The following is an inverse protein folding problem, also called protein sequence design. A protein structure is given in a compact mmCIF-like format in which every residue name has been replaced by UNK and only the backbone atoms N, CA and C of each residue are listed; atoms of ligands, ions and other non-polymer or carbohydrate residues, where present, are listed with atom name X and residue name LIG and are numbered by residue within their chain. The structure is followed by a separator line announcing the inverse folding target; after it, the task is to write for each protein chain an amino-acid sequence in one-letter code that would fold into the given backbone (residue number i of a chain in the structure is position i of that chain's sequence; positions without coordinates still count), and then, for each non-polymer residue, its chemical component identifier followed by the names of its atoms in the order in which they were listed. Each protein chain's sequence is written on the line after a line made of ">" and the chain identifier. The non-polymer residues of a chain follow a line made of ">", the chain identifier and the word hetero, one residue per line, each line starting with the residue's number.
data_IF_475840726393
#
_entry.id   IF_475840726393
#
_cell.length_a   1.000
_cell.length_b   1.000
_cell.length_c   1.000
_cell.angle_alpha   90.00
_cell.angle_beta   90.00
_cell.angle_gamma   90.00
#
_symmetry.space_group_name_H-M   'P 1'
#
loop_
_entity.id
_entity.type
_entity.pdbx_description
1 polymer ?
#
# COMPACT_ATOMS: atom_id res chain seq x y z
N UNK A 1 25.88 -10.51 12.61
CA UNK A 1 27.29 -9.49 13.28
C UNK A 1 26.87 -8.07 13.82
N UNK A 2 25.17 -7.73 13.71
CA UNK A 2 24.57 -6.96 15.01
C UNK A 2 25.19 -5.28 14.71
N UNK A 3 25.80 -4.84 14.12
CA UNK A 3 26.81 -3.74 13.67
C UNK A 3 25.43 -2.66 13.80
N UNK A 4 24.29 -2.40 13.00
CA UNK A 4 23.06 -1.83 12.81
C UNK A 4 21.87 -2.47 13.97
N UNK A 5 22.15 -3.03 14.76
CA UNK A 5 21.26 -3.48 15.81
C UNK A 5 21.02 -2.12 17.08
N UNK A 6 19.67 -1.88 16.76
CA UNK A 6 19.52 -0.48 17.41
C UNK A 6 18.28 -1.31 18.43
N UNK A 7 18.44 -2.98 19.16
CA UNK A 7 17.24 -3.19 19.72
C UNK A 7 17.68 -2.47 21.50
N UNK A 8 16.56 -3.28 22.11
CA UNK A 8 16.42 -2.24 23.83
C UNK A 8 16.74 -3.41 24.50
N UNK A 9 17.45 -4.33 24.00
CA UNK A 9 18.20 -5.66 25.07
C UNK A 9 18.53 -5.05 25.84
N UNK A 10 19.05 -5.24 27.56
CA UNK A 10 19.54 -4.24 27.80
C UNK A 10 20.50 -5.85 29.53
N UNK A 11 20.51 -6.55 28.76
CA UNK A 11 21.03 -8.11 29.77
C UNK A 11 21.73 -9.06 28.97
N UNK A 12 22.99 -9.12 29.61
CA UNK A 12 23.85 -10.47 29.05
C UNK A 12 23.49 -11.62 28.70
N UNK A 13 24.30 -12.45 28.19
CA UNK A 13 24.21 -13.82 27.92
C UNK A 13 23.67 -14.46 28.88
N UNK A 14 24.82 -14.41 29.92
CA UNK A 14 24.27 -15.19 31.43
C UNK A 14 23.40 -14.17 32.31
N UNK A 15 22.51 -12.82 31.72
CA UNK A 15 21.30 -12.05 32.39
C UNK A 15 22.12 -11.08 33.39
N UNK A 16 23.46 -10.70 33.26
CA UNK A 16 23.49 -9.49 33.90
C UNK A 16 23.04 -8.39 33.60
N UNK A 17 22.98 -7.31 34.50
CA UNK A 17 22.51 -6.33 33.89
C UNK A 17 23.74 -5.21 32.94
N UNK A 18 23.17 -4.43 32.45
CA UNK A 18 23.72 -3.56 31.58
C UNK A 18 23.67 -2.42 32.18
N UNK A 19 25.04 -1.44 31.83
CA UNK A 19 25.60 -0.64 32.89
C UNK A 19 24.69 0.37 31.96
N UNK A 20 24.63 1.39 32.04
CA UNK A 20 24.23 2.70 31.78
C UNK A 20 25.14 3.53 30.93
N UNK A 21 25.19 3.88 29.49
CA UNK A 21 26.19 4.82 29.12
C UNK A 21 25.83 6.18 28.59
N UNK A 22 26.81 6.98 28.87
CA UNK A 22 26.43 8.26 28.73
C UNK A 22 26.51 8.52 27.24
N UNK A 23 26.09 9.46 26.27
CA UNK A 23 26.35 10.18 25.25
C UNK A 23 25.93 11.09 25.16
N UNK A 24 27.44 11.94 25.12
CA UNK A 24 27.41 13.60 24.95
C UNK A 24 27.42 13.91 23.24
N UNK A 25 25.97 14.26 23.03
CA UNK A 25 25.96 14.98 21.48
C UNK A 25 26.97 16.43 21.60
N UNK A 26 27.62 16.33 20.46
CA UNK A 26 28.39 18.19 20.46
C UNK A 26 27.35 18.68 19.78
N UNK A 27 26.27 18.46 19.02
CA UNK A 27 25.26 19.28 18.77
C UNK A 27 24.04 19.74 19.36
N UNK A 28 23.72 19.21 20.53
CA UNK A 28 22.86 19.32 21.61
C UNK A 28 23.48 18.68 23.25
N UNK A 29 24.44 19.62 23.81
CA UNK A 29 24.84 18.97 25.58
C UNK A 29 23.55 18.96 26.19
N UNK A 30 22.50 19.16 25.94
CA UNK A 30 21.18 18.73 27.20
C UNK A 30 20.54 17.85 26.80
N UNK A 31 20.53 16.45 25.38
CA UNK A 31 20.43 15.86 25.04
C UNK A 31 21.40 14.55 25.51
N UNK A 32 21.13 13.95 27.09
CA UNK A 32 22.01 12.74 27.23
C UNK A 32 20.87 11.67 26.87
N UNK A 33 20.85 10.58 26.00
CA UNK A 33 19.75 9.70 25.83
C UNK A 33 21.09 8.91 26.69
N UNK A 34 20.03 8.49 28.09
CA UNK A 34 20.60 7.33 28.41
C UNK A 34 19.91 6.25 28.57
N UNK A 35 20.87 4.98 27.59
CA UNK A 35 20.56 3.63 27.77
C UNK A 35 21.58 3.20 27.85
N UNK A 36 21.30 1.63 28.84
CA UNK A 36 21.99 0.64 29.07
C UNK A 36 21.94 -0.37 28.21
N UNK A 37 21.34 -0.49 26.61
CA UNK A 37 21.08 -1.42 25.83
C UNK A 37 22.28 -1.47 25.25
N UNK A 38 22.68 -3.23 24.78
CA UNK A 38 23.37 -3.70 23.81
C UNK A 38 24.13 -3.27 23.04
N UNK A 39 25.17 -2.96 22.36
CA UNK A 39 25.42 -2.61 20.76
C UNK A 39 26.91 -3.51 20.81
N UNK A 40 26.79 -2.78 19.39
CA UNK A 40 28.03 -3.31 18.67
C UNK A 40 28.92 -2.39 17.88
N UNK A 41 29.90 -1.66 18.59
CA UNK A 41 30.26 -0.46 18.23
C UNK A 41 31.55 -0.45 17.71
N UNK A 42 32.02 -1.72 17.95
CA UNK A 42 33.41 -2.12 17.36
C UNK A 42 33.63 -3.08 16.67
N UNK A 43 32.36 -3.72 15.56
CA UNK A 43 32.27 -4.43 14.87
C UNK A 43 32.80 -6.36 15.52
N UNK A 44 32.76 -6.26 17.11
CA UNK A 44 32.68 -7.47 17.69
C UNK A 44 32.48 -8.76 17.00
N UNK A 45 33.63 -9.77 16.54
CA UNK A 45 32.55 -11.00 15.62
C UNK A 45 31.39 -11.98 16.70
N UNK A 46 31.64 -11.61 18.09
CA UNK A 46 30.88 -12.44 19.20
C UNK A 46 29.42 -11.37 19.32
N UNK A 47 29.12 -10.70 18.23
CA UNK A 47 28.18 -9.68 18.36
C UNK A 47 27.56 -9.14 19.67
N UNK A 48 26.47 -8.21 19.76
CA UNK A 48 26.73 -7.12 20.20
C UNK A 48 26.35 -7.16 21.82
N UNK A 49 27.38 -6.53 23.04
CA UNK A 49 27.79 -6.44 24.15
C UNK A 49 27.18 -5.52 25.01
N UNK A 50 27.66 -5.28 26.17
CA UNK A 50 27.29 -4.56 27.24
C UNK A 50 28.47 -4.56 28.28
N UNK A 51 28.79 -3.57 29.25
CA UNK A 51 29.49 -3.22 30.13
C UNK A 51 28.80 -3.50 31.67
N UNK A 52 28.34 -4.30 32.15
CA UNK A 52 27.74 -5.39 32.87
C UNK A 52 27.66 -4.32 34.51
N UNK A 53 26.81 -4.40 35.16
CA UNK A 53 26.84 -3.79 36.75
C UNK A 53 27.75 -4.69 37.46
N UNK A 54 27.88 -5.76 37.35
CA UNK A 54 28.95 -6.33 37.87
C UNK A 54 29.89 -6.29 38.49
N UNK A 55 30.97 -6.26 39.05
CA UNK A 55 31.97 -5.57 39.31
C UNK A 55 33.48 -6.73 38.83
N UNK A 56 33.22 -7.80 38.64
CA UNK A 56 34.04 -8.66 38.72
C UNK A 56 33.71 -9.19 36.86
N UNK A 57 33.09 -8.90 36.62
CA UNK A 57 32.55 -8.63 35.22
C UNK A 57 31.95 -7.54 34.49
N UNK A 58 33.76 -7.02 34.06
CA UNK A 58 33.87 -5.53 33.47
C UNK A 58 32.74 -5.42 32.14
N UNK A 59 32.38 -6.29 31.19
CA UNK A 59 31.82 -6.80 29.42
C UNK A 59 31.65 -7.74 29.33
N UNK A 60 30.27 -8.23 28.94
CA UNK A 60 29.78 -9.67 28.61
C UNK A 60 29.07 -9.15 27.24
N UNK A 61 28.79 -10.51 26.09
CA UNK A 61 27.88 -10.47 24.99
C UNK A 61 26.55 -10.38 25.87
N UNK A 62 25.62 -9.80 24.94
CA UNK A 62 23.83 -10.63 24.88
C UNK A 62 23.72 -11.09 24.31
N UNK A 63 22.35 -11.94 24.75
CA UNK A 63 21.99 -13.04 23.40
C UNK A 63 20.91 -12.30 23.19
N UNK A 64 20.75 -11.73 22.09
CA UNK A 64 20.22 -10.97 21.04
C UNK A 64 19.85 -12.49 20.14
N UNK A 65 18.23 -11.96 19.89
CA UNK A 65 18.01 -13.23 18.84
C UNK A 65 18.24 -12.50 17.55
N UNK A 66 19.04 -13.64 17.20
CA UNK A 66 19.29 -13.37 15.36
C UNK A 66 17.63 -13.15 14.57
N UNK A 67 17.34 -11.78 14.01
CA UNK A 67 16.67 -11.69 12.96
C UNK A 67 16.71 -12.84 12.32
N UNK A 68 15.71 -13.31 11.89
CA UNK A 68 15.60 -14.68 11.06
C UNK A 68 16.10 -14.39 9.85
N UNK A 69 18.07 -14.42 9.36
CA UNK A 69 18.63 -15.01 8.31
C UNK A 69 17.52 -16.28 7.35
N UNK A 70 16.28 -15.62 6.85
CA UNK A 70 15.89 -17.12 6.03
C UNK A 70 16.53 -17.45 5.01
N UNK A 71 16.68 -18.83 5.37
CA UNK A 71 17.41 -19.58 4.58
C UNK A 71 16.53 -19.37 3.44
N UNK A 72 17.31 -19.13 1.97
CA UNK A 72 16.36 -19.38 0.79
C UNK A 72 15.39 -20.78 -0.45
N UNK A 73 15.63 -21.78 0.79
CA UNK A 73 15.34 -23.05 -0.34
C UNK A 73 13.85 -23.46 0.09
N UNK A 74 13.67 -22.86 1.59
CA UNK A 74 12.15 -23.55 1.48
C UNK A 74 11.68 -22.79 2.32
N UNK A 75 10.60 -21.50 2.12
CA UNK A 75 10.26 -20.87 2.96
C UNK A 75 8.14 -21.41 2.59
N UNK A 76 7.82 -21.57 3.45
CA UNK A 76 6.63 -21.92 3.70
C UNK A 76 5.64 -21.13 2.89
N UNK A 77 4.44 -21.67 2.04
CA UNK A 77 3.73 -20.54 1.16
C UNK A 77 3.10 -19.62 2.09
N UNK A 78 3.86 -18.44 2.42
CA UNK A 78 2.83 -17.20 3.50
C UNK A 78 1.63 -16.86 2.59
N UNK A 79 0.61 -17.42 2.91
CA UNK A 79 -0.99 -17.60 2.23
C UNK A 79 -1.43 -15.87 2.37
N UNK A 80 -0.08 -14.99 2.19
CA UNK A 80 -0.44 -13.80 2.24
C UNK A 80 0.48 -12.63 1.78
N UNK A 81 -0.05 -11.16 1.22
CA UNK A 81 1.24 -10.44 -0.08
C UNK A 81 1.95 -9.92 1.07
N UNK A 82 2.70 -9.05 1.09
CA UNK A 82 3.71 -7.94 1.69
C UNK A 82 3.56 -6.60 1.69
N UNK A 83 2.66 -6.61 -0.15
CA UNK A 83 2.72 -4.87 -0.60
C UNK A 83 1.46 -5.58 -1.84
N UNK A 84 1.04 -4.50 -1.98
CA UNK A 84 0.00 -4.72 -3.06
C UNK A 84 0.00 -5.73 -4.12
N UNK A 85 1.20 -5.07 -4.80
CA UNK A 85 1.97 -5.95 -6.65
C UNK A 85 1.68 -7.01 -5.90
N UNK A 86 2.27 -7.82 -4.91
CA UNK A 86 2.35 -9.28 -4.15
C UNK A 86 2.97 -10.02 -5.32
N UNK A 87 4.33 -9.59 -5.57
CA UNK A 87 5.09 -10.40 -6.99
C UNK A 87 5.93 -10.77 -6.03
N UNK A 88 6.11 -10.98 -5.04
CA UNK A 88 7.06 -11.88 -4.03
C UNK A 88 5.91 -13.12 -3.74
N UNK A 89 4.49 -13.13 -3.65
CA UNK A 89 3.39 -13.59 -3.79
C UNK A 89 3.63 -15.50 -3.70
N UNK A 90 4.10 -16.09 -2.68
CA UNK A 90 3.55 -17.58 -3.23
C UNK A 90 3.15 -18.31 -2.29
N UNK A 91 1.90 -18.04 -1.67
CA UNK A 91 0.54 -18.48 -1.09
C UNK A 91 -0.18 -19.10 -2.50
N UNK A 92 -1.35 -19.83 -2.26
CA UNK A 92 -1.56 -20.81 -2.30
C UNK A 92 -3.70 -20.49 -3.14
N UNK A 93 -3.80 -19.13 -2.53
CA UNK A 93 -5.12 -18.40 -3.36
C UNK A 93 -4.92 -19.05 -4.82
N UNK A 94 -6.24 -19.45 -5.37
CA UNK A 94 -6.76 -20.00 -6.68
C UNK A 94 -7.80 -19.70 -6.74
N UNK A 95 -8.52 -18.48 -6.51
CA UNK A 95 -9.82 -18.21 -6.73
C UNK A 95 -9.29 -16.85 -6.81
N UNK A 96 -10.24 -16.10 -7.95
CA UNK A 96 -10.24 -14.30 -8.64
C UNK A 96 -11.09 -14.09 -7.60
N UNK A 97 -11.45 -12.43 -7.33
CA UNK A 97 -11.87 -12.10 -6.42
C UNK A 97 -13.92 -12.19 -7.12
N UNK A 98 -14.18 -12.54 -7.76
CA UNK A 98 -15.54 -12.84 -8.27
C UNK A 98 -15.65 -14.19 -7.57
N UNK A 99 -14.71 -14.74 -7.33
CA UNK A 99 -14.66 -16.36 -6.86
C UNK A 99 -14.85 -17.15 -8.48
N UNK A 100 -14.21 -16.87 -9.60
CA UNK A 100 -13.94 -17.88 -10.55
C UNK A 100 -12.87 -18.99 -10.11
N UNK A 101 -12.26 -20.06 -10.84
CA UNK A 101 -11.41 -21.11 -10.81
C UNK A 101 -10.16 -20.20 -11.64
N UNK A 102 -8.93 -20.41 -11.33
CA UNK A 102 -8.16 -20.16 -11.99
C UNK A 102 -7.64 -21.59 -12.43
N UNK A 103 -6.72 -21.17 -13.56
CA UNK A 103 -6.79 -21.89 -14.89
C UNK A 103 -4.95 -21.99 -14.02
N UNK A 104 -4.63 -23.61 -14.92
CA UNK A 104 -3.65 -23.75 -14.25
C UNK A 104 -2.49 -23.54 -15.42
N UNK A 105 -1.78 -22.57 -14.63
CA UNK A 105 -0.52 -21.95 -15.58
C UNK A 105 0.45 -23.09 -16.37
N UNK A 106 0.48 -24.41 -16.02
CA UNK A 106 0.91 -25.10 -17.45
C UNK A 106 0.11 -25.79 -18.48
N UNK A 107 -1.10 -25.09 -18.15
CA UNK A 107 -2.39 -25.02 -19.01
C UNK A 107 -2.66 -24.26 -20.30
N UNK A 108 -2.91 -24.55 -21.29
CA UNK A 108 -3.03 -23.22 -22.53
C UNK A 108 -4.67 -23.19 -23.17
N UNK A 109 -5.46 -23.73 -22.01
CA UNK A 109 -6.95 -23.96 -22.32
C UNK A 109 -7.60 -23.65 -20.50
N UNK A 110 -8.62 -22.66 -20.96
CA UNK A 110 -9.47 -22.19 -22.10
C UNK A 110 -8.31 -21.05 -22.32
N UNK A 111 -7.74 -20.30 -21.92
CA UNK A 111 -6.81 -19.54 -22.29
C UNK A 111 -5.39 -19.67 -22.60
N UNK A 112 -5.28 -19.45 -24.17
CA UNK A 112 -3.42 -19.62 -24.49
C UNK A 112 -2.38 -18.20 -23.72
N UNK A 113 -1.67 -18.65 -23.26
CA UNK A 113 -1.22 -17.42 -22.76
C UNK A 113 0.98 -18.06 -22.65
N UNK A 114 1.64 -17.05 -22.34
CA UNK A 114 3.38 -17.72 -22.30
C UNK A 114 3.70 -17.87 -21.22
N UNK A 115 3.20 -17.47 -19.95
CA UNK A 115 3.94 -18.17 -18.68
C UNK A 115 4.01 -19.44 -18.06
N UNK A 116 3.61 -20.15 -19.39
CA UNK A 116 3.55 -21.57 -19.21
C UNK A 116 5.21 -22.09 -18.79
N UNK A 117 6.03 -22.00 -19.00
CA UNK A 117 6.95 -22.28 -18.53
C UNK A 117 7.82 -21.43 -17.77
N UNK A 118 7.23 -19.98 -17.10
CA UNK A 118 8.00 -19.67 -15.82
C UNK A 118 6.83 -19.83 -14.55
N UNK A 119 6.10 -20.24 -14.64
CA UNK A 119 4.77 -20.33 -13.99
C UNK A 119 4.38 -22.09 -13.40
N UNK A 120 5.28 -23.11 -14.54
CA UNK A 120 4.81 -24.27 -14.57
C UNK A 120 4.59 -25.43 -13.19
N UNK A 121 5.26 -24.73 -11.92
CA UNK A 121 5.54 -25.32 -10.89
C UNK A 121 4.43 -24.98 -10.13
N UNK A 122 3.95 -23.51 -10.36
CA UNK A 122 3.06 -22.87 -9.44
C UNK A 122 1.45 -23.20 -9.58
N UNK A 123 0.77 -24.30 -9.91
CA UNK A 123 -0.13 -24.81 -9.66
C UNK A 123 -1.31 -23.64 -10.64
N UNK A 124 -2.13 -23.68 -10.18
CA UNK A 124 -3.13 -22.65 -10.76
C UNK A 124 -3.35 -21.38 -9.68
N UNK A 125 -2.23 -20.69 -8.27
CA UNK A 125 -2.32 -19.70 -7.52
C UNK A 125 -1.93 -18.35 -8.27
N UNK A 126 -2.59 -17.88 -7.51
CA UNK A 126 -2.59 -16.32 -8.22
C UNK A 126 -1.44 -15.87 -8.00
N UNK A 127 -0.73 -14.90 -9.28
CA UNK A 127 0.28 -14.25 -9.09
C UNK A 127 0.87 -13.23 -10.19
N UNK A 128 1.71 -12.78 -10.10
CA UNK A 128 1.89 -11.53 -10.58
C UNK A 128 3.56 -11.36 -11.35
N UNK A 129 3.17 -12.36 -12.18
CA UNK A 129 4.61 -12.30 -13.27
C UNK A 129 5.00 -11.18 -14.23
N UNK A 130 4.17 -10.46 -14.38
CA UNK A 130 4.34 -8.81 -15.13
C UNK A 130 3.95 -7.64 -14.20
N UNK A 131 4.28 -7.47 -13.25
CA UNK A 131 4.27 -6.32 -12.27
C UNK A 131 2.86 -5.70 -12.33
N UNK A 132 1.71 -6.54 -13.12
CA UNK A 132 0.56 -5.79 -12.53
C UNK A 132 0.16 -5.09 -11.38
N UNK A 133 -0.30 -4.07 -11.40
CA UNK A 133 -0.26 -2.89 -10.43
C UNK A 133 -1.34 -2.95 -9.31
N UNK A 134 -2.26 -3.88 -9.75
CA UNK A 134 -3.56 -4.04 -8.90
C UNK A 134 -3.16 -5.69 -7.88
N UNK A 135 -2.37 -6.23 -8.19
CA UNK A 135 -2.02 -7.60 -7.36
C UNK A 135 -2.04 -8.73 -8.01
N UNK A 136 -1.57 -9.75 -7.34
CA UNK A 136 -1.64 -11.26 -7.75
C UNK A 136 -2.85 -11.84 -8.63
N UNK A 137 -3.07 -12.05 -9.68
CA UNK A 137 -3.57 -12.51 -11.09
C UNK A 137 -3.93 -14.55 -11.38
N UNK A 138 -4.89 -14.23 -12.00
CA UNK A 138 -4.31 -15.49 -12.60
C UNK A 138 -5.53 -15.65 -14.07
N UNK A 139 -5.24 -16.49 -15.13
CA UNK A 139 -6.41 -17.07 -15.95
C UNK A 139 -7.24 -17.38 -15.57
N UNK A 140 -8.59 -17.85 -16.12
CA UNK A 140 -9.71 -17.95 -15.53
C UNK A 140 -9.74 -19.15 -16.00
N UNK A 141 -11.09 -20.24 -15.42
CA UNK A 141 -11.12 -21.67 -16.36
C UNK A 141 -12.52 -20.95 -16.85
N UNK A 142 -13.19 -20.03 -17.11
CA UNK A 142 -14.46 -19.25 -17.81
C UNK A 142 -13.96 -18.87 -19.36
N UNK A 143 -14.07 -19.62 -20.17
CA UNK A 143 -14.29 -19.09 -21.33
C UNK A 143 -13.90 -17.58 -21.97
N UNK A 144 -15.39 -17.16 -21.61
CA UNK A 144 -15.54 -15.52 -21.64
C UNK A 144 -14.89 -14.34 -20.42
N UNK A 145 -13.93 -14.96 -19.61
CA UNK A 145 -12.91 -14.11 -18.51
C UNK A 145 -11.67 -14.55 -18.48
N UNK A 146 -11.11 -13.79 -19.53
CA UNK A 146 -9.73 -14.50 -20.12
C UNK A 146 -8.40 -14.71 -18.86
N UNK A 147 -8.82 -13.51 -17.81
CA UNK A 147 -7.73 -13.02 -16.62
C UNK A 147 -8.67 -12.57 -15.52
N UNK A 148 -8.40 -12.39 -14.63
CA UNK A 148 -8.75 -11.47 -13.47
C UNK A 148 -7.75 -11.51 -12.07
N UNK A 149 -7.95 -10.41 -11.37
CA UNK A 149 -7.09 -10.38 -10.04
C UNK A 149 -7.49 -11.05 -9.15
N UNK A 150 -7.13 -11.29 -7.83
CA UNK A 150 -7.30 -12.14 -6.78
C UNK A 150 -7.16 -11.38 -5.65
N UNK A 151 -8.23 -12.28 -4.55
CA UNK A 151 -7.78 -11.39 -3.19
C UNK A 151 -6.82 -11.78 -2.09
N UNK A 152 -5.54 -11.32 -1.95
CA UNK A 152 -4.60 -11.78 -1.28
C UNK A 152 -4.46 -11.19 -0.11
N UNK A 153 -4.75 -11.87 1.23
CA UNK A 153 -4.40 -10.81 2.23
C UNK A 153 -3.24 -10.25 2.75
N UNK A 154 -2.83 -9.25 3.11
CA UNK A 154 -1.63 -8.73 4.07
C UNK A 154 -1.00 -9.04 4.85
N UNK A 155 0.18 -9.85 4.75
CA UNK A 155 0.62 -10.88 5.81
C UNK A 155 0.61 -9.85 7.21
N UNK A 156 0.65 -8.71 7.55
CA UNK A 156 0.61 -8.43 9.21
C UNK A 156 -0.82 -8.43 9.75
N UNK A 157 -1.56 -9.07 9.11
CA UNK A 157 -2.90 -8.97 9.69
C UNK A 157 -3.44 -7.31 9.57
N UNK A 158 -3.33 -6.44 9.02
CA UNK A 158 -3.87 -5.54 8.50
C UNK A 158 -4.49 -6.18 7.26
N UNK A 159 -6.34 -6.74 7.64
CA UNK A 159 -7.04 -6.35 6.77
C UNK A 159 -7.22 -4.93 7.04
N UNK A 160 -6.66 -3.96 5.78
CA UNK A 160 -7.33 -3.02 5.68
C UNK A 160 -8.80 -3.19 5.47
N UNK A 161 -9.95 -3.12 6.53
CA UNK A 161 -11.03 -2.93 7.11
C UNK A 161 -11.09 -1.83 6.37
N UNK A 162 -11.91 -1.26 5.80
CA UNK A 162 -11.91 0.26 5.34
C UNK A 162 -13.18 0.68 6.35
N UNK A 163 -12.34 1.65 7.27
CA UNK A 163 -12.59 2.29 8.84
C UNK A 163 -13.57 2.98 7.81
N UNK A 164 -15.01 3.45 8.19
CA UNK A 164 -16.09 4.42 7.47
C UNK A 164 -15.25 5.66 7.24
N UNK A 165 -14.31 6.17 8.29
CA UNK A 165 -13.72 7.35 7.82
C UNK A 165 -12.75 7.81 6.54
N UNK A 166 -12.24 6.93 6.06
CA UNK A 166 -11.32 6.24 5.03
C UNK A 166 -11.74 6.69 3.83
N UNK A 167 -12.75 7.03 3.37
CA UNK A 167 -13.80 7.29 2.16
C UNK A 167 -13.09 6.49 1.12
N UNK A 168 -12.38 5.62 1.10
CA UNK A 168 -11.90 5.07 -0.07
C UNK A 168 -12.34 3.31 -0.42
N UNK A 169 -11.44 2.59 -1.42
CA UNK A 169 -12.35 1.06 -1.69
C UNK A 169 -10.77 0.30 -1.25
N UNK A 170 -10.97 -0.67 -1.13
CA UNK A 170 -10.10 -1.80 -1.21
C UNK A 170 -9.25 -2.54 -2.63
N UNK A 171 -10.14 -2.41 -3.46
CA UNK A 171 -10.67 -3.05 -4.77
C UNK A 171 -11.46 -2.58 -5.81
N UNK A 172 -11.25 -2.90 -6.59
CA UNK A 172 -11.81 -1.85 -8.01
C UNK A 172 -13.13 -2.23 -7.83
N UNK A 173 -13.88 -3.54 -7.17
CA UNK A 173 -15.45 -3.53 -7.13
C UNK A 173 -15.85 -2.41 -5.82
N UNK A 174 -14.65 -2.42 -4.80
CA UNK A 174 -15.27 -1.99 -3.43
C UNK A 174 -16.37 -2.26 -3.08
N UNK A 175 -16.88 -3.65 -3.13
CA UNK A 175 -17.76 -3.95 -2.15
C UNK A 175 -18.06 -4.20 -1.30
N UNK A 176 -16.85 -3.80 -0.16
CA UNK A 176 -16.74 -3.44 1.23
C UNK A 176 -16.99 -1.78 1.41
N UNK A 177 -17.31 -1.10 0.54
CA UNK A 177 -16.69 0.50 0.88
C UNK A 177 -17.85 0.98 1.63
N UNK A 178 -17.57 1.57 3.02
CA UNK A 178 -18.66 2.22 3.98
C UNK A 178 -18.41 3.24 4.04
N UNK A 179 -17.71 4.00 3.07
CA UNK A 179 -17.21 5.24 3.42
C UNK A 179 -18.44 6.42 3.06
N UNK A 180 -18.13 7.57 2.87
CA UNK A 180 -19.26 8.75 2.92
C UNK A 180 -19.30 9.50 1.49
N UNK A 181 -18.45 9.01 0.65
CA UNK A 181 -18.95 9.51 -0.62
C UNK A 181 -20.09 9.81 -1.76
N UNK A 182 -21.28 11.12 -1.75
CA UNK A 182 -21.54 11.03 -2.36
C UNK A 182 -22.40 11.83 -3.65
N UNK A 183 -21.10 11.40 -4.45
CA UNK A 183 -21.06 12.07 -5.72
C UNK A 183 -20.75 11.09 -6.89
N UNK A 184 -21.18 11.10 -7.90
CA UNK A 184 -20.85 10.34 -9.09
C UNK A 184 -19.31 10.95 -9.34
N UNK A 185 -18.56 9.89 -10.34
CA UNK A 185 -17.39 10.79 -11.29
C UNK A 185 -17.33 11.92 -11.67
N UNK A 186 -18.72 12.31 -12.59
CA UNK A 186 -19.03 13.86 -13.20
C UNK A 186 -19.34 14.59 -12.03
N UNK A 187 -19.57 14.48 -11.03
CA UNK A 187 -20.07 15.49 -9.91
C UNK A 187 -21.40 15.45 -9.60
N UNK A 188 -22.35 14.16 -9.89
CA UNK A 188 -23.77 14.16 -10.27
C UNK A 188 -23.87 14.00 -8.33
N UNK A 189 -25.01 14.72 -7.93
CA UNK A 189 -25.04 14.14 -6.70
C UNK A 189 -26.01 12.64 -6.76
N UNK A 190 -25.75 11.69 -5.46
CA UNK A 190 -26.64 10.47 -5.58
C UNK A 190 -27.86 10.73 -5.04
N UNK A 191 -29.18 10.23 -5.57
CA UNK A 191 -30.27 9.85 -4.51
C UNK A 191 -30.01 9.17 -3.40
N UNK A 192 -30.34 9.29 -1.99
CA UNK A 192 -30.71 8.74 -0.70
C UNK A 192 -31.52 7.12 -1.09
N UNK A 193 -31.06 5.93 -0.84
CA UNK A 193 -31.24 4.69 -1.07
C UNK A 193 -32.61 4.31 -0.53
N UNK A 194 -32.86 5.08 0.19
CA UNK A 194 -34.76 5.35 0.86
C UNK A 194 -35.34 6.11 -0.04
N UNK A 195 -34.74 6.29 -1.00
CA UNK A 195 -35.72 7.26 -1.65
C UNK A 195 -35.98 6.41 -2.95
N UNK A 196 -37.45 6.27 -3.57
CA UNK A 196 -37.83 5.83 -4.80
C UNK A 196 -37.94 7.33 -6.15
N UNK A 197 -37.27 8.15 -5.73
CA UNK A 197 -37.82 9.34 -6.97
C UNK A 197 -36.01 9.95 -6.75
N UNK A 198 -35.51 10.68 -7.81
CA UNK A 198 -36.47 9.82 -9.18
C UNK A 198 -36.45 8.64 -9.86
N UNK A 199 -35.56 7.62 -9.16
CA UNK A 199 -35.36 6.28 -9.88
C UNK A 199 -35.94 5.49 -8.65
N UNK A 200 -36.75 4.56 -9.30
CA UNK A 200 -37.33 3.69 -8.15
C UNK A 200 -36.51 2.40 -8.10
N UNK A 201 -36.44 1.63 -7.19
CA UNK A 201 -35.09 0.42 -7.46
C UNK A 201 -35.32 -0.36 -5.94
N UNK A 202 -34.66 -1.50 -5.75
CA UNK A 202 -34.58 -2.30 -4.96
C UNK A 202 -34.07 -2.27 -3.34
N UNK A 203 -33.34 -1.59 -3.47
CA UNK A 203 -32.09 -1.40 -2.53
C UNK A 203 -32.51 -0.84 -1.31
N UNK A 204 -33.97 -0.31 -1.28
CA UNK A 204 -34.37 0.22 -0.12
C UNK A 204 -34.21 -0.40 1.33
N UNK A 205 -34.74 -1.15 1.28
CA UNK A 205 -34.36 -1.93 2.73
C UNK A 205 -32.90 -2.66 2.84
N UNK A 206 -32.17 -2.93 1.98
CA UNK A 206 -30.69 -3.04 1.98
C UNK A 206 -29.67 -2.07 2.69
N UNK A 207 -29.90 -0.83 2.23
CA UNK A 207 -29.29 0.20 2.18
C UNK A 207 -29.65 1.11 2.71
N UNK A 208 -30.80 0.98 3.50
CA UNK A 208 -31.25 1.57 4.03
C UNK A 208 -30.69 2.73 4.79
N UNK A 209 -29.66 2.30 5.40
CA UNK A 209 -28.89 3.15 6.70
C UNK A 209 -27.37 3.70 6.36
N UNK A 210 -27.23 4.02 4.85
CA UNK A 210 -26.61 3.94 3.89
C UNK A 210 -26.52 5.74 3.32
N UNK A 211 -27.57 6.54 4.09
CA UNK A 211 -27.78 7.58 3.08
C UNK A 211 -28.07 7.64 1.54
N UNK A 212 -27.30 8.76 1.70
CA UNK A 212 -27.15 8.39 -0.30
C UNK A 212 -25.28 8.51 -0.44
N UNK A 213 -24.90 7.63 -0.05
CA UNK A 213 -23.72 7.25 -0.06
C UNK A 213 -23.15 6.34 -1.17
N UNK A 214 -21.94 6.15 -2.11
CA UNK A 214 -22.04 5.28 -3.13
C UNK A 214 -21.67 4.02 -2.10
N UNK A 215 -22.17 2.99 -3.17
CA UNK A 215 -21.93 1.78 -2.65
C UNK A 215 -21.92 0.44 -3.97
N UNK A 216 -21.98 -1.02 -3.50
CA UNK A 216 -22.01 -1.76 -4.77
C UNK A 216 -22.79 -2.67 -4.17
N UNK A 217 -24.03 -2.60 -3.85
CA UNK A 217 -24.85 -4.16 -3.71
C UNK A 217 -25.30 -5.09 -4.29
N UNK A 218 -25.01 -4.70 -5.99
CA UNK A 218 -25.03 -5.66 -6.77
C UNK A 218 -23.78 -6.18 -7.28
N UNK A 219 -22.93 -6.44 -6.89
CA UNK A 219 -21.44 -6.51 -7.33
C UNK A 219 -20.76 -6.19 -9.04
N UNK A 220 -21.30 -4.86 -9.01
CA UNK A 220 -21.23 -4.25 -10.38
C UNK A 220 -19.31 -4.17 -10.43
N UNK A 221 -18.89 -4.25 -11.69
CA UNK A 221 -17.64 -4.59 -11.89
C UNK A 221 -16.91 -3.45 -11.83
N UNK A 222 -16.68 -2.27 -11.74
CA UNK A 222 -15.88 -0.93 -12.04
C UNK A 222 -16.34 -0.11 -10.84
N UNK A 223 -17.11 -0.22 -10.07
CA UNK A 223 -17.04 0.05 -8.39
C UNK A 223 -18.28 0.19 -7.99
N UNK A 224 -17.54 1.19 -6.69
CA UNK A 224 -19.19 2.16 -6.26
C UNK A 224 -19.93 2.41 -7.07
N UNK A 225 -21.35 2.54 -6.84
CA UNK A 225 -21.98 3.60 -7.45
C UNK A 225 -23.46 3.90 -7.15
N UNK A 226 -24.42 4.90 -7.70
CA UNK A 226 -25.26 5.43 -7.00
C UNK A 226 -26.10 6.01 -7.92
N UNK A 227 -27.36 5.40 -7.31
CA UNK A 227 -28.90 6.60 -8.25
C UNK A 227 -28.51 7.94 -8.16
N UNK A 228 -28.79 8.49 -9.72
CA UNK A 228 -28.40 10.27 -9.48
C UNK A 228 -29.60 10.92 -9.01
N UNK A 229 -29.82 12.27 -8.97
CA UNK A 229 -31.27 12.79 -8.88
C UNK A 229 -31.40 13.41 -9.76
N UNK A 230 -30.46 13.38 -11.30
CA UNK A 230 -30.99 13.87 -12.03
C UNK A 230 -31.62 12.73 -13.17
N UNK A 231 -32.78 13.26 -13.22
CA UNK A 231 -33.85 11.94 -14.05
C UNK A 231 -33.16 11.18 -15.83
N UNK A 232 -32.50 12.39 -16.40
CA UNK A 232 -31.51 12.08 -17.31
C UNK A 232 -30.76 10.83 -16.74
N UNK A 233 -30.03 10.51 -15.59
CA UNK A 233 -28.78 9.97 -15.37
C UNK A 233 -29.50 8.86 -14.44
N UNK A 234 -30.15 7.87 -14.65
CA UNK A 234 -30.58 6.52 -14.01
C UNK A 234 -29.55 6.33 -12.70
N UNK A 235 -28.34 6.08 -12.95
CA UNK A 235 -27.10 6.14 -11.85
C UNK A 235 -25.92 5.83 -12.58
N UNK A 236 -24.87 5.89 -11.73
CA UNK A 236 -23.49 6.36 -12.03
C UNK A 236 -22.27 5.83 -11.39
N UNK A 237 -21.47 5.36 -11.50
CA UNK A 237 -20.00 5.05 -11.09
C UNK A 237 -19.52 6.20 -10.12
N UNK A 238 -19.56 6.14 -8.94
CA UNK A 238 -18.66 7.02 -7.95
C UNK A 238 -17.03 6.84 -8.36
N UNK A 239 -16.55 7.62 -7.61
CA UNK A 239 -14.89 8.55 -7.58
C UNK A 239 -14.38 7.80 -6.16
N UNK A 240 -14.28 6.63 -6.35
CA UNK A 240 -14.11 6.48 -5.39
C UNK A 240 -12.40 5.64 -5.18
N UNK A 241 -11.22 6.70 -4.13
CA UNK A 241 -10.23 6.66 -4.12
C UNK A 241 -9.71 5.15 -3.25
N UNK A 242 -8.43 4.36 -3.88
CA UNK A 242 -8.45 3.19 -3.69
C UNK A 242 -7.53 3.43 -1.93
N UNK A 243 -8.14 2.61 -1.17
CA UNK A 243 -7.26 2.44 0.29
C UNK A 243 -6.14 1.78 -0.12
N UNK A 244 -4.86 2.29 1.28
CA UNK A 244 -3.12 2.47 1.11
C UNK A 244 -2.62 3.17 0.26
N UNK A 245 -3.82 3.99 -0.73
CA UNK A 245 -2.99 5.03 -1.49
C UNK A 245 -3.62 6.58 -0.71
N UNK A 246 -3.27 6.53 0.48
CA UNK A 246 -2.78 7.70 1.16
C UNK A 246 -1.60 8.53 1.27
N UNK A 247 -1.81 9.31 -0.46
CA UNK A 247 -1.75 10.14 -0.66
C UNK A 247 -1.98 10.44 -2.19
N UNK A 248 -2.92 9.98 -2.43
CA UNK A 248 -3.56 10.39 -4.22
C UNK A 248 -4.68 11.73 -3.86
N UNK A 249 -4.43 12.24 -2.96
CA UNK A 249 -4.73 13.89 -2.60
C UNK A 249 -3.25 14.47 -3.04
N UNK A 250 -3.71 15.26 -3.94
CA UNK A 250 -2.84 16.50 -4.42
C UNK A 250 -1.97 16.43 -5.88
N UNK A 251 -2.57 15.49 -6.89
CA UNK A 251 -2.07 15.62 -8.37
C UNK A 251 -0.84 15.43 -8.41
N UNK A 252 -0.01 14.18 -7.45
CA UNK A 252 1.43 14.11 -7.92
C UNK A 252 1.33 12.91 -9.58
N UNK A 253 2.57 13.21 -10.19
CA UNK A 253 2.47 12.43 -11.46
C UNK A 253 3.87 11.52 -11.53
N UNK A 254 3.71 10.42 -11.87
CA UNK A 254 4.83 9.50 -11.90
C UNK A 254 5.92 10.40 -13.40
N UNK A 255 6.97 10.05 -13.06
CA UNK A 255 8.37 10.17 -14.44
C UNK A 255 9.35 9.59 -13.95
N UNK A 256 9.71 7.92 -14.55
CA UNK A 256 10.82 7.24 -14.22
C UNK A 256 10.98 6.95 -12.33
N UNK A 257 11.95 6.90 -11.50
CA UNK A 257 11.94 6.80 -10.50
C UNK A 257 11.25 8.38 -9.14
N UNK A 258 10.73 9.17 -9.92
CA UNK A 258 10.57 10.53 -9.00
C UNK A 258 8.85 10.89 -9.50
N UNK A 259 8.31 11.39 -8.47
CA UNK A 259 6.64 11.71 -8.39
C UNK A 259 6.75 13.35 -8.09
N UNK A 260 6.10 14.17 -9.46
CA UNK A 260 5.90 15.57 -9.53
C UNK A 260 4.88 16.28 -9.22
N UNK A 261 4.70 16.96 -8.42
CA UNK A 261 3.31 17.70 -8.38
C UNK A 261 3.58 19.44 -8.57
N UNK A 262 2.57 19.66 -9.52
CA UNK A 262 2.63 21.14 -9.80
C UNK A 262 1.53 22.02 -9.08
N UNK A 263 2.42 23.09 -7.98
CA UNK A 263 1.85 24.02 -7.47
C UNK A 263 1.41 25.24 -8.71
N UNK A 264 0.12 25.55 -8.56
CA UNK A 264 -0.46 26.76 -8.78
C UNK A 264 -0.30 27.94 -8.83
N UNK A 265 -0.08 28.33 -7.64
CA UNK A 265 0.01 29.72 -6.49
C UNK A 265 1.74 30.06 -7.29
N UNK A 266 2.00 31.29 -7.50
CA UNK A 266 3.50 31.91 -7.87
C UNK A 266 3.94 32.57 -6.12
N UNK A 267 4.79 31.88 -5.96
CA UNK A 267 6.03 31.65 -4.52
C UNK A 267 7.37 32.41 -5.24
N UNK A 268 8.18 33.06 -4.20
CA UNK A 268 9.63 33.00 -4.26
C UNK A 268 9.74 31.97 -4.56
N UNK A 269 11.07 31.55 -4.26
CA UNK A 269 12.04 30.44 -4.50
C UNK A 269 12.38 29.88 -3.54
N UNK A 270 12.14 30.98 -2.32
CA UNK A 270 12.29 30.67 -0.97
C UNK A 270 11.54 29.67 -0.20
N UNK A 271 10.39 30.34 -0.31
CA UNK A 271 9.11 30.08 0.07
C UNK A 271 8.21 28.85 -0.65
N UNK A 272 8.99 28.81 -2.18
CA UNK A 272 8.44 27.69 -2.42
C UNK A 272 9.09 26.37 -1.95
N UNK A 273 10.41 26.37 -1.57
CA UNK A 273 11.17 24.95 -1.17
C UNK A 273 10.42 24.90 0.66
N UNK A 274 10.28 25.86 0.99
CA UNK A 274 9.90 25.54 2.27
C UNK A 274 8.36 24.94 2.24
N UNK A 275 7.78 25.72 1.37
CA UNK A 275 6.20 24.73 1.55
C UNK A 275 6.20 23.40 0.94
N UNK A 276 7.15 22.55 -0.06
CA UNK A 276 7.34 21.80 -1.27
C UNK A 276 8.02 20.56 0.55
N UNK A 277 8.96 21.10 1.32
CA UNK A 277 9.48 20.23 2.47
C UNK A 277 7.87 20.70 3.45
N UNK A 278 7.66 21.07 3.97
CA UNK A 278 7.00 21.81 5.01
C UNK A 278 5.41 21.53 4.89
N UNK A 279 4.84 21.12 3.82
CA UNK A 279 3.40 20.81 3.60
C UNK A 279 3.07 19.55 2.77
N UNK A 280 4.11 19.57 1.66
CA UNK A 280 4.08 18.27 1.11
C UNK A 280 4.99 16.99 1.48
N UNK A 281 5.75 17.28 2.43
CA UNK A 281 7.23 16.06 2.45
C UNK A 281 8.30 16.05 1.27
N UNK A 282 8.25 17.12 0.31
CA UNK A 282 8.96 16.49 -0.60
C UNK A 282 10.08 17.98 -1.07
N UNK A 283 10.78 17.84 -2.17
CA UNK A 283 12.03 18.76 -2.44
C UNK A 283 11.29 19.70 -3.62
N UNK A 284 11.78 20.52 -3.37
CA UNK A 284 10.77 21.28 -4.74
C UNK A 284 11.99 20.92 -5.88
N UNK A 285 11.39 20.64 -7.31
CA UNK A 285 12.08 20.02 -8.42
C UNK A 285 13.16 20.48 -8.97
N UNK A 286 13.88 19.84 -9.18
CA UNK A 286 15.64 20.49 -10.11
C UNK A 286 15.59 19.57 -11.83
N UNK A 287 15.00 20.23 -12.29
CA UNK A 287 14.69 19.62 -13.67
C UNK A 287 16.13 19.52 -14.28
N UNK A 288 16.65 18.47 -14.91
CA UNK A 288 18.16 17.68 -14.82
C UNK A 288 17.94 17.44 -15.83
N UNK A 289 16.80 16.84 -16.69
CA UNK A 289 17.08 16.36 -18.17
C UNK A 289 15.76 16.74 -18.75
N UNK A 290 15.71 17.12 -20.64
CA UNK A 290 15.09 17.68 -21.27
C UNK A 290 13.93 16.72 -21.24
N UNK A 291 13.76 15.59 -21.17
CA UNK A 291 12.47 14.64 -20.85
C UNK A 291 11.67 14.68 -20.10
N UNK A 292 12.16 15.07 -18.60
CA UNK A 292 11.76 15.35 -17.68
C UNK A 292 11.13 16.76 -17.65
N UNK A 293 11.72 17.70 -18.05
CA UNK A 293 11.42 19.39 -18.80
C UNK A 293 9.86 18.86 -19.36
N UNK A 294 10.38 18.11 -20.48
CA UNK A 294 9.12 17.82 -21.67
C UNK A 294 7.81 17.17 -20.74
N UNK A 295 8.20 16.25 -20.05
CA UNK A 295 6.72 15.76 -19.07
C UNK A 295 6.38 16.86 -18.07
N UNK A 296 7.01 17.36 -17.71
CA UNK A 296 6.76 18.62 -16.63
C UNK A 296 5.78 19.55 -17.40
N UNK A 297 6.37 20.14 -18.67
CA UNK A 297 5.55 21.19 -19.59
C UNK A 297 4.16 20.58 -20.07
N UNK A 298 4.03 19.24 -20.40
CA UNK A 298 2.55 18.34 -20.58
C UNK A 298 1.96 18.58 -19.93
N UNK A 299 2.23 18.71 -18.33
CA UNK A 299 1.39 18.92 -17.14
C UNK A 299 1.00 20.38 -16.47
N UNK A 300 1.55 20.89 -17.34
CA UNK A 300 1.15 22.71 -17.18
C UNK A 300 -0.27 23.16 -18.03
N UNK A 301 -1.50 23.71 -17.77
CA UNK A 301 -2.31 23.87 -18.80
C UNK A 301 -2.02 24.63 -19.58
N UNK A 302 -2.59 24.03 -20.67
CA UNK A 302 -2.16 24.87 -22.09
C UNK A 302 -3.52 26.07 -22.27
N UNK A 303 -2.14 27.34 -22.69
CA UNK A 303 -3.11 28.36 -22.80
C UNK A 303 -4.38 28.28 -23.82
N UNK A 304 -5.86 28.68 -23.11
CA UNK A 304 -6.72 28.83 -24.07
C UNK A 304 -6.51 30.20 -25.15
N UNK A 305 -6.43 29.24 -26.54
CA UNK A 305 -6.63 30.13 -27.35
C UNK A 305 -7.54 30.94 -27.45
N UNK A 306 -7.51 32.35 -27.47
CA UNK A 306 -7.93 33.37 -27.23
C UNK A 306 -9.09 33.58 -28.74
#
# INVERSE_FOLDING_TARGET
>A
MGLAYNGTVNTTRTGLNCKTRYVISMNSPTQTEHHNYCRNPDDDPNGPWCFTTDPDVLWEECSIPLCDDVDITTKPAKDCKDNQLGVDYTGTVSITDTGRTCQYWSRRYPHSHDFTYKLADQQNYCRNPDNETLGPWCYTTDSETRWEYCTVPFCDGITISPKPEQNCRMNQQGKNYTGKINKTRFGQKCQAWKSLVPNKHPFTVKLADDEDYCRNPDTELYGPWCYTTDPGTRWEYCDVPYCGKENWKYGWQGFEDSYYSIQYTEKSWVDAKDFCKSNLGAYLAEITTPEENDFLMNLLPKPTAE
#
